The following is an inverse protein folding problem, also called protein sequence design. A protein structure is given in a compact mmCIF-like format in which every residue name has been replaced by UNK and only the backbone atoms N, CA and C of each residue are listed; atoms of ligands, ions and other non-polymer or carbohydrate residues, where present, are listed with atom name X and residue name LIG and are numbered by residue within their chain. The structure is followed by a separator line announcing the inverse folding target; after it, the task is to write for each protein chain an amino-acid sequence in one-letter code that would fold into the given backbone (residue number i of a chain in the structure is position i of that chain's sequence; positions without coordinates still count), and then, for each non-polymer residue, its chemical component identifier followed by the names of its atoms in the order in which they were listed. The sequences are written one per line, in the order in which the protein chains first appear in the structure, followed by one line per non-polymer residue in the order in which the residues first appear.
data_IF_724583986868
#
_entry.id   IF_724583986868
#
_cell.length_a   1.000
_cell.length_b   1.000
_cell.length_c   1.000
_cell.angle_alpha   90.00
_cell.angle_beta   90.00
_cell.angle_gamma   90.00
#
_symmetry.space_group_name_H-M   'P 1'
#
loop_
_entity.id
_entity.type
_entity.pdbx_description
1 polymer ?
#
# COMPACT_ATOMS: atom_id res chain seq x y z
N UNK A 1 -18.27 -7.03 -17.94
CA UNK A 1 -17.86 -5.71 -19.15
C UNK A 1 -16.53 -4.91 -18.52
N UNK A 2 -15.33 -5.14 -18.89
CA UNK A 2 -14.72 -4.20 -18.50
C UNK A 2 -14.78 -2.93 -19.60
N UNK A 3 -14.83 -2.01 -19.41
CA UNK A 3 -14.74 -0.93 -20.06
C UNK A 3 -13.22 -0.35 -20.10
N UNK A 4 -12.68 -1.19 -21.32
CA UNK A 4 -11.11 -0.22 -21.96
C UNK A 4 -11.19 0.95 -22.20
N UNK A 5 -10.59 1.70 -21.40
CA UNK A 5 -9.77 3.16 -22.03
C UNK A 5 -8.73 3.19 -22.92
N UNK A 6 -8.90 3.65 -23.86
CA UNK A 6 -8.40 3.85 -25.23
C UNK A 6 -7.89 5.41 -25.80
N UNK A 7 -6.78 4.97 -26.83
CA UNK A 7 -6.06 6.27 -27.45
C UNK A 7 -6.25 7.32 -27.90
N UNK A 8 -5.05 8.04 -27.88
CA UNK A 8 -4.37 9.10 -28.80
C UNK A 8 -3.32 10.10 -28.55
N UNK A 9 -2.14 10.09 -28.76
CA UNK A 9 -1.75 9.72 -30.49
C UNK A 9 0.00 9.52 -30.19
N UNK A 10 1.13 8.72 -31.21
CA UNK A 10 1.86 8.88 -31.65
C UNK A 10 1.80 9.36 -33.53
N UNK A 11 1.06 8.05 -33.90
CA UNK A 11 0.45 8.72 -35.20
C UNK A 11 -0.67 8.68 -36.30
N UNK A 12 -2.18 8.56 -35.17
CA UNK A 12 -3.12 8.57 -35.01
C UNK A 12 -4.20 7.57 -35.98
N UNK A 13 -4.00 6.71 -35.21
CA UNK A 13 -4.93 5.55 -35.76
C UNK A 13 -5.59 5.15 -34.56
N UNK A 14 -7.71 5.30 -34.24
CA UNK A 14 -7.91 4.74 -32.85
C UNK A 14 -8.12 3.47 -32.49
N UNK A 15 -8.07 2.99 -31.21
CA UNK A 15 -7.36 1.58 -30.90
C UNK A 15 -9.75 0.86 -31.62
N UNK A 16 -9.51 -0.48 -32.14
CA UNK A 16 -10.23 -0.95 -32.86
C UNK A 16 -11.36 -1.17 -31.76
N UNK A 17 -11.12 -1.54 -30.63
CA UNK A 17 -12.29 -1.77 -29.26
C UNK A 17 -12.50 -0.59 -29.01
N UNK A 18 -12.06 0.54 -29.42
CA UNK A 18 -12.73 1.99 -28.60
C UNK A 18 -13.55 2.83 -30.01
N UNK A 19 -13.15 2.77 -31.07
CA UNK A 19 -14.04 3.02 -32.11
C UNK A 19 -15.46 2.95 -32.04
N UNK A 20 -16.04 2.24 -31.38
CA UNK A 20 -17.61 1.82 -31.12
C UNK A 20 -18.06 2.63 -29.56
N UNK A 21 -17.55 3.99 -29.17
CA UNK A 21 -17.55 4.53 -27.94
C UNK A 21 -17.85 5.98 -28.16
N UNK A 22 -19.07 6.14 -28.12
CA UNK A 22 -19.74 7.60 -28.28
C UNK A 22 -19.18 8.66 -27.59
N UNK A 23 -18.43 8.35 -26.75
CA UNK A 23 -17.82 9.97 -25.77
C UNK A 23 -16.93 10.15 -27.24
N UNK A 24 -16.52 11.98 -26.74
CA UNK A 24 -16.14 13.11 -27.50
C UNK A 24 -14.81 12.76 -26.55
N UNK A 25 -14.37 12.52 -25.31
CA UNK A 25 -13.56 12.88 -24.50
C UNK A 25 -12.18 12.29 -25.14
N UNK A 26 -11.00 13.38 -24.52
CA UNK A 26 -9.57 13.10 -25.11
C UNK A 26 -9.27 11.65 -24.19
N UNK A 27 -8.86 10.38 -25.11
CA UNK A 27 -8.47 8.89 -24.82
C UNK A 27 -6.93 8.80 -24.57
N UNK A 28 -6.74 8.49 -23.37
CA UNK A 28 -5.45 8.02 -23.00
C UNK A 28 -4.68 7.09 -23.74
N UNK A 29 -3.26 6.89 -23.84
CA UNK A 29 -2.36 6.41 -24.56
C UNK A 29 -2.02 4.65 -24.06
N UNK A 30 -3.00 4.08 -23.82
CA UNK A 30 -2.35 2.24 -23.47
C UNK A 30 -3.84 1.65 -23.38
N UNK A 31 -4.10 0.90 -23.71
CA UNK A 31 -5.05 -0.16 -23.64
C UNK A 31 -4.91 -1.47 -22.36
N UNK A 32 -4.96 -0.86 -21.05
CA UNK A 32 -5.32 -1.09 -20.04
C UNK A 32 -7.05 -1.85 -19.92
N UNK A 33 -6.92 -2.93 -18.93
CA UNK A 33 -8.00 -3.08 -18.29
C UNK A 33 -8.36 -2.23 -17.27
N UNK A 34 -10.40 -1.89 -17.57
CA UNK A 34 -11.00 -1.02 -17.24
C UNK A 34 -11.11 -0.77 -15.65
N UNK A 35 -10.60 -2.07 -15.28
CA UNK A 35 -10.67 -1.88 -13.50
C UNK A 35 -9.45 -2.75 -12.70
N UNK A 36 -8.95 -1.50 -11.95
CA UNK A 36 -7.78 -2.43 -11.20
C UNK A 36 -8.30 -3.00 -10.16
N UNK A 37 -9.30 -2.65 -9.81
CA UNK A 37 -10.51 -2.95 -8.76
C UNK A 37 -10.63 -4.71 -8.78
N UNK A 38 -9.92 -5.34 -9.59
CA UNK A 38 -9.89 -7.00 -10.03
C UNK A 38 -8.58 -7.46 -9.65
N UNK A 39 -7.62 -6.64 -9.74
CA UNK A 39 -5.82 -6.58 -9.67
C UNK A 39 -5.77 -6.26 -8.14
N UNK A 40 -6.57 -5.10 -7.01
CA UNK A 40 -6.20 -5.14 -5.81
C UNK A 40 -7.50 -5.73 -4.80
N UNK A 41 -8.65 -6.65 -5.34
CA UNK A 41 -9.19 -7.74 -5.08
C UNK A 41 -8.47 -8.82 -4.97
N UNK A 42 -7.46 -9.08 -5.71
CA UNK A 42 -6.82 -10.64 -5.97
C UNK A 42 -5.64 -10.30 -4.82
N UNK A 43 -5.36 -9.30 -3.97
CA UNK A 43 -4.51 -9.11 -3.08
C UNK A 43 -4.14 -7.80 -2.19
N UNK A 44 -3.28 -7.56 -1.71
CA UNK A 44 -2.86 -6.49 -1.36
C UNK A 44 -0.88 -5.83 -1.74
N UNK A 45 -1.06 -4.58 -1.88
CA UNK A 45 -0.10 -4.18 -2.28
C UNK A 45 1.25 -3.41 -1.85
N UNK A 46 0.93 -3.49 -0.34
CA UNK A 46 2.49 -3.79 0.27
C UNK A 46 2.20 -3.77 1.74
N UNK A 47 1.28 -3.56 2.73
CA UNK A 47 1.80 -3.71 4.23
C UNK A 47 1.59 -4.75 4.71
N UNK A 48 0.81 -5.81 3.78
CA UNK A 48 0.16 -6.89 3.95
C UNK A 48 0.96 -8.25 3.21
N UNK A 49 1.81 -8.04 2.59
CA UNK A 49 3.31 -8.63 2.12
C UNK A 49 4.32 -8.14 3.02
N UNK A 50 4.61 -7.47 3.90
CA UNK A 50 5.68 -7.99 4.62
C UNK A 50 5.17 -8.75 5.67
N UNK A 51 6.41 -10.07 5.78
CA UNK A 51 6.22 -10.64 6.66
C UNK A 51 7.43 -10.44 8.02
N UNK A 52 8.14 -9.45 8.13
CA UNK A 52 8.89 -8.79 9.47
C UNK A 52 8.37 -6.99 9.65
N UNK A 53 8.90 -7.06 10.92
CA UNK A 53 8.44 -5.99 11.51
C UNK A 53 9.79 -5.55 11.61
N UNK A 54 10.53 -4.14 11.45
CA UNK A 54 11.88 -3.70 11.14
C UNK A 54 12.29 -2.99 12.82
N UNK A 55 11.51 -2.83 14.04
CA UNK A 55 11.53 -2.71 14.99
C UNK A 55 13.45 -2.04 15.72
N UNK A 56 13.25 -0.65 15.72
CA UNK A 56 14.51 -0.60 16.35
C UNK A 56 14.73 -0.02 17.62
N UNK A 57 15.75 -1.13 17.98
CA UNK A 57 16.16 -1.26 19.52
C UNK A 57 16.79 -0.06 19.84
N UNK A 58 16.85 -0.38 21.20
CA UNK A 58 17.35 1.38 22.05
C UNK A 58 19.03 1.61 21.39
N UNK A 59 19.68 0.58 20.97
CA UNK A 59 20.92 0.40 20.52
C UNK A 59 21.48 0.93 18.95
N UNK A 60 20.45 1.44 18.55
CA UNK A 60 19.80 1.82 16.79
C UNK A 60 20.04 0.75 15.67
N UNK A 61 20.49 -0.52 15.92
CA UNK A 61 20.01 -1.91 15.43
C UNK A 61 19.07 -2.13 15.17
N UNK A 62 18.32 -2.18 13.57
CA UNK A 62 17.23 -2.87 13.86
C UNK A 62 17.33 -3.88 13.65
N UNK A 63 16.36 -5.04 14.30
CA UNK A 63 15.81 -6.30 14.68
C UNK A 63 14.75 -6.74 13.93
N UNK A 64 14.82 -7.19 12.68
CA UNK A 64 13.79 -7.85 11.75
C UNK A 64 13.09 -9.08 12.98
N UNK A 65 11.31 -8.79 13.38
CA UNK A 65 10.58 -9.49 14.10
C UNK A 65 10.03 -10.54 12.73
N UNK A 66 10.14 -11.38 12.68
CA UNK A 66 9.41 -12.59 11.69
C UNK A 66 7.81 -12.48 12.46
N UNK A 67 6.78 -12.47 11.20
CA UNK A 67 5.84 -12.50 11.71
C UNK A 67 5.05 -14.25 11.16
N UNK A 68 4.04 -14.40 12.22
CA UNK A 68 3.39 -15.88 11.61
C UNK A 68 2.79 -15.66 10.09
N UNK A 69 3.03 -16.90 9.27
CA UNK A 69 2.62 -17.34 8.19
C UNK A 69 1.39 -17.70 8.16
N UNK A 70 0.74 -18.52 9.13
CA UNK A 70 -0.89 -18.59 9.49
C UNK A 70 -1.16 -17.23 10.74
N UNK A 71 -2.05 -16.91 10.22
CA UNK A 71 -3.23 -16.13 11.03
C UNK A 71 -4.06 -16.90 12.10
N UNK A 72 -3.80 -17.73 13.54
CA UNK A 72 -4.83 -18.25 14.14
C UNK A 72 -5.48 -17.12 14.81
N UNK A 73 -7.34 -16.65 14.23
CA UNK A 73 -7.80 -15.76 14.36
C UNK A 73 -8.21 -16.24 16.40
N UNK A 74 -8.48 -17.18 17.15
CA UNK A 74 -8.60 -17.39 17.75
C UNK A 74 -7.49 -17.19 18.68
N UNK A 75 -6.35 -17.64 18.11
CA UNK A 75 -5.00 -16.88 19.15
C UNK A 75 -4.84 -15.86 19.24
N UNK A 76 -4.98 -14.73 18.27
CA UNK A 76 -5.34 -13.29 18.11
C UNK A 76 -6.21 -12.67 18.84
N UNK A 77 -7.50 -13.10 19.08
CA UNK A 77 -8.15 -12.91 19.94
C UNK A 77 -8.11 -12.99 21.16
N UNK A 78 -7.72 -14.33 21.58
CA UNK A 78 -6.93 -14.37 23.00
C UNK A 78 -5.76 -13.58 23.59
N UNK A 79 -4.93 -13.07 22.54
CA UNK A 79 -3.79 -11.97 23.08
C UNK A 79 -4.01 -10.99 23.12
N UNK A 80 -5.81 -10.22 22.21
CA UNK A 80 -5.72 -9.52 22.03
C UNK A 80 -6.69 -9.03 23.92
N UNK A 81 -7.76 -10.03 24.06
CA UNK A 81 -8.10 -10.17 25.42
C UNK A 81 -7.13 -10.05 26.32
N UNK A 82 -6.07 -10.26 26.89
CA UNK A 82 -5.00 -10.53 27.45
C UNK A 82 -4.15 -9.40 28.00
N UNK A 83 -4.59 -8.99 26.29
CA UNK A 83 -3.73 -6.97 26.56
C UNK A 83 -4.68 -6.20 27.40
N UNK A 84 -5.54 -6.35 26.51
CA UNK A 84 -6.91 -5.28 27.28
C UNK A 84 -6.92 -5.48 28.72
N UNK A 85 -6.56 -6.47 29.18
CA UNK A 85 -6.70 -6.73 30.98
C UNK A 85 -5.55 -5.31 31.28
N UNK A 86 -4.48 -4.55 30.72
CA UNK A 86 -3.93 -3.11 31.03
C UNK A 86 -3.97 -2.70 30.14
N UNK A 87 -3.96 -3.09 28.82
CA UNK A 87 -4.12 -1.66 28.32
C UNK A 87 -5.34 -1.31 27.01
N UNK A 88 -5.18 0.06 26.49
CA UNK A 88 -6.95 0.00 26.09
C UNK A 88 -6.40 0.45 24.23
N UNK A 89 -5.14 0.97 24.37
CA UNK A 89 -4.70 0.97 22.43
C UNK A 89 -3.65 0.61 22.22
N UNK A 90 -3.34 0.59 21.05
CA UNK A 90 -2.31 0.10 20.33
C UNK A 90 -1.34 1.15 19.36
N UNK A 91 -0.68 2.14 19.94
CA UNK A 91 -0.34 3.55 18.86
C UNK A 91 1.06 3.00 18.29
N UNK A 92 0.77 3.55 17.14
CA UNK A 92 2.02 2.85 15.94
C UNK A 92 2.69 4.43 15.60
N UNK A 93 3.94 4.00 15.25
CA UNK A 93 4.66 5.47 14.88
C UNK A 93 6.12 5.17 13.91
N UNK A 94 6.18 6.75 13.19
CA UNK A 94 7.37 6.54 12.51
C UNK A 94 8.14 7.63 13.23
N UNK A 95 9.46 6.90 13.69
CA UNK A 95 10.02 8.25 14.98
C UNK A 95 9.49 8.80 15.92
N UNK A 96 9.32 9.91 16.11
CA UNK A 96 8.31 10.45 17.32
C UNK A 96 7.17 10.86 16.77
N UNK A 97 6.48 10.41 15.74
CA UNK A 97 5.37 11.02 14.86
C UNK A 97 4.55 9.91 15.16
N UNK A 98 3.51 10.40 15.78
CA UNK A 98 1.99 9.04 15.96
C UNK A 98 1.34 8.83 14.62
N UNK A 99 1.51 7.98 14.18
CA UNK A 99 0.90 7.63 12.60
C UNK A 99 -0.78 7.08 12.98
N UNK A 100 -1.12 6.29 14.36
CA UNK A 100 -2.54 5.96 14.16
C UNK A 100 -2.33 5.29 15.77
N UNK A 101 -3.36 5.45 15.95
CA UNK A 101 -4.02 4.93 17.47
C UNK A 101 -5.24 3.60 17.10
N UNK A 102 -4.92 2.36 17.07
CA UNK A 102 -5.88 1.50 17.26
C UNK A 102 -6.27 0.93 18.89
N UNK A 103 -7.53 0.89 18.96
CA UNK A 103 -8.54 0.88 20.17
C UNK A 103 -8.81 -0.55 20.35
N UNK A 104 -8.22 -1.54 20.98
CA UNK A 104 -8.43 -2.86 21.13
C UNK A 104 -9.61 -3.24 21.35
N UNK A 105 -10.37 -2.64 22.36
CA UNK A 105 -11.87 -3.45 21.89
C UNK A 105 -12.70 -3.37 20.77
N UNK A 106 -12.67 -2.27 20.45
CA UNK A 106 -13.52 -2.42 18.86
C UNK A 106 -12.77 -3.21 17.81
N UNK A 107 -10.91 -3.47 18.00
CA UNK A 107 -10.40 -4.60 17.13
C UNK A 107 -11.34 -5.40 17.27
N UNK A 108 -11.04 -6.05 18.96
CA UNK A 108 -11.58 -7.16 18.87
C UNK A 108 -12.83 -7.88 18.46
N UNK A 109 -14.04 -6.54 18.52
CA UNK A 109 -15.39 -6.84 18.58
C UNK A 109 -15.06 -7.04 17.18
N UNK A 110 -14.37 -5.92 16.15
CA UNK A 110 -14.67 -6.21 14.87
C UNK A 110 -13.90 -7.25 14.03
N UNK A 111 -12.50 -7.73 14.85
CA UNK A 111 -12.48 -9.79 14.28
C UNK A 111 -13.27 -10.88 14.61
N UNK A 112 -13.66 -10.33 15.90
CA UNK A 112 -14.52 -11.78 16.39
C UNK A 112 -16.20 -11.68 15.61
N UNK A 113 -16.93 -10.40 15.51
CA UNK A 113 -17.96 -10.70 14.69
C UNK A 113 -17.69 -11.23 12.60
N UNK A 114 -16.68 -10.62 12.05
CA UNK A 114 -15.96 -10.94 11.53
C UNK A 114 -15.14 -12.47 10.74
N UNK A 115 -15.00 -12.67 11.85
CA UNK A 115 -13.87 -14.12 11.32
C UNK A 115 -14.03 -14.78 12.09
N UNK A 116 -14.16 -16.68 11.20
CA UNK A 116 -14.19 -17.45 11.82
C UNK A 116 -12.70 -17.71 12.88
N UNK A 117 -13.26 -18.29 13.93
CA UNK A 117 -11.95 -18.53 14.89
C UNK A 117 -11.22 -20.09 15.07
N UNK A 118 -10.42 -19.71 13.44
CA UNK A 118 -9.70 -20.86 13.12
C UNK A 118 -8.24 -20.56 12.18
N UNK A 119 -7.39 -21.45 12.21
CA UNK A 119 -5.87 -20.80 11.53
C UNK A 119 -6.16 -20.85 9.95
N UNK A 120 -5.47 -19.93 9.17
CA UNK A 120 -5.32 -19.99 7.64
C UNK A 120 -4.07 -19.04 7.53
N UNK A 121 -4.07 -19.76 6.24
CA UNK A 121 -2.53 -19.22 5.78
C UNK A 121 -2.86 -17.71 5.41
N UNK A 122 -1.76 -16.84 5.84
CA UNK A 122 -2.01 -15.40 6.10
C UNK A 122 -2.26 -14.77 4.63
N UNK A 123 -1.82 -14.46 3.89
CA UNK A 123 -2.30 -14.24 2.46
C UNK A 123 -3.70 -14.54 2.74
N UNK A 124 -4.40 -16.20 2.31
CA UNK A 124 -5.71 -16.08 1.76
C UNK A 124 -6.36 -15.74 2.92
N UNK A 125 -5.87 -15.42 3.69
CA UNK A 125 -7.10 -14.53 4.99
C UNK A 125 -6.93 -13.40 4.77
N UNK A 126 -6.29 -12.87 4.16
CA UNK A 126 -6.12 -10.96 3.84
C UNK A 126 -6.74 -11.28 2.56
N UNK A 127 -6.58 -11.42 1.39
CA UNK A 127 -7.16 -12.16 0.11
C UNK A 127 -8.92 -12.28 0.31
N UNK A 128 -8.86 -12.94 1.08
CA UNK A 128 -10.12 -13.31 1.73
C UNK A 128 -11.11 -12.08 2.02
N UNK A 129 -10.39 -10.99 2.76
CA UNK A 129 -11.36 -9.53 3.25
C UNK A 129 -11.87 -9.03 2.19
N UNK A 130 -11.91 -9.55 0.82
CA UNK A 130 -12.93 -8.82 -0.20
C UNK A 130 -14.47 -8.15 0.10
N UNK A 131 -14.68 -9.11 0.61
CA UNK A 131 -16.21 -9.35 1.26
C UNK A 131 -17.28 -8.53 1.92
N UNK A 132 -16.45 -7.80 3.19
CA UNK A 132 -16.70 -7.16 4.24
C UNK A 132 -16.48 -6.00 3.89
N UNK A 133 -17.11 -5.20 3.37
CA UNK A 133 -17.28 -3.58 2.82
C UNK A 133 -17.81 -2.82 3.54
N UNK A 134 -18.47 -3.48 4.75
CA UNK A 134 -19.75 -2.51 5.57
C UNK A 134 -19.60 -3.06 6.96
N UNK A 135 -17.91 -3.54 7.39
CA UNK A 135 -17.86 -3.81 8.68
C UNK A 135 -17.63 -2.47 9.23
N UNK A 136 -17.76 -2.89 11.10
CA UNK A 136 -17.11 -1.68 11.99
C UNK A 136 -15.81 -1.09 11.99
N UNK A 137 -15.30 -1.80 11.25
CA UNK A 137 -13.37 -1.88 11.42
C UNK A 137 -12.87 -0.21 11.19
N UNK A 138 -13.58 1.00 11.27
CA UNK A 138 -13.52 2.15 11.67
C UNK A 138 -13.31 2.78 12.61
N UNK A 139 -13.88 1.27 13.31
CA UNK A 139 -14.63 1.73 14.94
C UNK A 139 -12.86 1.84 15.64
N UNK A 140 -11.97 1.02 14.71
CA UNK A 140 -10.96 0.54 15.45
C UNK A 140 -10.19 1.51 15.86
N UNK A 141 -10.40 2.95 14.85
CA UNK A 141 -9.82 3.94 15.55
C UNK A 141 -10.48 4.63 16.36
N UNK A 142 -9.37 5.31 17.29
CA UNK A 142 -9.36 5.87 18.20
C UNK A 142 -10.10 7.56 18.18
N UNK A 143 -11.02 7.89 18.40
CA UNK A 143 -11.30 9.81 18.11
C UNK A 143 -10.41 10.24 18.29
N UNK A 144 -10.01 10.78 16.92
CA UNK A 144 -9.03 12.35 16.47
C UNK A 144 -7.98 11.82 15.20
N UNK A 145 -7.44 10.56 15.27
CA UNK A 145 -6.93 10.63 14.21
C UNK A 145 -8.07 10.20 13.08
N UNK A 146 -8.69 11.05 12.02
CA UNK A 146 -9.80 10.66 11.39
C UNK A 146 -8.88 10.21 9.90
N UNK A 147 -8.56 8.87 10.18
CA UNK A 147 -7.55 8.47 8.58
C UNK A 147 -8.86 8.51 7.36
N UNK A 148 -9.71 8.64 7.87
CA UNK A 148 -10.98 9.11 6.91
C UNK A 148 -11.32 10.22 6.01
N UNK A 149 -10.91 11.08 6.54
CA UNK A 149 -10.77 12.40 6.52
C UNK A 149 -10.08 12.64 5.08
N UNK A 150 -8.65 11.69 5.22
CA UNK A 150 -7.75 11.26 3.65
C UNK A 150 -7.45 9.94 3.40
N UNK A 151 -8.10 9.52 3.27
CA UNK A 151 -7.82 8.48 2.86
C UNK A 151 -6.69 7.83 2.19
N UNK A 152 -6.77 8.52 1.08
CA UNK A 152 -4.89 8.61 0.01
C UNK A 152 -3.72 8.51 0.93
N UNK A 153 -3.83 9.85 1.82
CA UNK A 153 -2.66 10.11 2.26
C UNK A 153 -2.51 9.00 3.63
N UNK A 154 -3.13 8.77 4.19
CA UNK A 154 -3.22 7.59 5.02
C UNK A 154 -2.89 6.23 4.83
N UNK A 155 -3.52 6.36 3.69
CA UNK A 155 -2.88 3.86 3.58
C UNK A 155 -1.52 4.65 2.89
N UNK A 156 -0.91 5.55 1.90
CA UNK A 156 0.53 5.84 1.98
C UNK A 156 1.79 6.15 2.74
N UNK A 157 0.59 6.77 3.61
CA UNK A 157 1.86 7.73 5.42
C UNK A 157 1.93 5.75 5.99
N UNK A 158 1.21 4.99 5.85
CA UNK A 158 1.18 3.92 6.64
C UNK A 158 2.49 2.57 5.55
N UNK A 159 1.83 2.61 4.10
CA UNK A 159 2.74 2.04 3.42
C UNK A 159 4.60 2.24 3.40
N UNK A 160 4.84 3.29 3.18
CA UNK A 160 5.67 3.90 3.53
C UNK A 160 6.78 3.95 4.47
N UNK A 161 5.58 4.14 5.74
CA UNK A 161 6.22 4.32 7.34
C UNK A 161 6.52 2.72 7.93
N UNK A 162 5.89 1.70 6.68
CA UNK A 162 5.70 0.30 7.40
C UNK A 162 6.84 -0.93 7.90
N UNK A 163 8.00 -0.34 6.60
CA UNK A 163 9.26 -0.72 7.13
C UNK A 163 10.27 -0.28 8.52
N UNK A 164 8.99 1.07 9.20
CA UNK A 164 9.53 1.61 9.71
C UNK A 164 9.11 1.89 11.10
N UNK A 165 8.05 1.12 10.97
CA UNK A 165 6.84 1.40 12.19
C UNK A 165 7.31 0.95 13.64
N UNK A 166 7.29 1.62 14.59
CA UNK A 166 7.50 1.44 16.04
C UNK A 166 6.07 1.24 16.48
N UNK A 167 6.32 0.61 17.52
CA UNK A 167 4.53 0.15 18.31
C UNK A 167 5.11 0.97 20.17
N UNK A 168 3.92 0.93 20.45
CA UNK A 168 3.47 1.52 22.23
C UNK A 168 2.21 0.65 22.17
N UNK A 169 1.97 0.40 23.44
CA UNK A 169 1.03 -0.13 24.45
C UNK A 169 0.38 1.16 25.24
N UNK A 170 -1.13 1.82 25.32
CA UNK A 170 -1.39 2.87 25.82
C UNK A 170 -2.19 1.86 27.40
N UNK A 171 -2.31 2.65 28.10
CA UNK A 171 -2.61 1.63 29.53
C UNK A 171 -4.08 2.54 29.63
N UNK A 172 -4.85 1.44 30.32
CA UNK A 172 -6.58 1.98 29.82
C UNK A 172 -6.83 2.66 31.04
N UNK A 173 -5.80 2.70 32.24
CA UNK A 173 -6.25 3.44 33.86
C UNK A 173 -5.50 4.59 33.73
N UNK A 174 -4.33 5.17 32.81
CA UNK A 174 -3.67 5.78 32.46
C UNK A 174 -3.50 6.44 30.97
N UNK A 175 -4.43 7.13 30.22
CA UNK A 175 -3.69 7.17 28.64
C UNK A 175 -2.82 8.24 28.29
N UNK A 176 -1.99 8.90 29.26
CA UNK A 176 -1.03 9.44 28.96
C UNK A 176 0.12 8.83 29.80
N UNK A 177 0.42 7.35 30.12
CA UNK A 177 1.27 6.57 30.25
C UNK A 177 1.43 5.38 29.06
N UNK A 178 2.40 5.20 28.41
CA UNK A 178 2.74 4.26 27.25
C UNK A 178 4.06 3.46 27.10
N UNK A 179 3.67 2.18 26.99
CA UNK A 179 4.56 1.12 26.99
C UNK A 179 4.96 1.11 25.94
N UNK A 180 6.50 2.05 26.00
CA UNK A 180 7.12 1.82 24.51
C UNK A 180 7.73 0.27 24.10
N UNK A 181 7.10 -0.63 22.87
CA UNK A 181 7.67 -2.12 22.83
C UNK A 181 9.05 -2.14 22.34
N UNK A 182 9.95 -2.70 23.50
CA UNK A 182 11.11 -3.28 22.62
C UNK A 182 11.39 -4.38 22.00
N UNK A 183 11.51 -4.83 20.92
CA UNK A 183 11.97 -5.96 20.18
C UNK A 183 12.65 -6.99 21.06
N UNK A 184 13.80 -6.27 21.74
CA UNK A 184 14.66 -7.45 22.27
C UNK A 184 14.10 -7.81 23.94
N UNK A 185 12.58 -7.73 23.93
CA UNK A 185 12.00 -8.47 25.13
C UNK A 185 10.88 -9.65 24.58
N UNK A 186 10.94 -10.73 25.19
CA UNK A 186 10.31 -11.42 24.30
C UNK A 186 8.25 -11.51 24.86
N UNK A 187 8.42 -10.57 25.48
CA UNK A 187 6.82 -10.32 26.24
C UNK A 187 6.39 -9.45 24.86
N UNK A 188 7.08 -8.40 24.36
CA UNK A 188 7.53 -7.24 23.53
C UNK A 188 7.23 -7.81 22.93
N UNK A 189 8.37 -8.47 22.02
CA UNK A 189 7.81 -9.10 20.63
C UNK A 189 6.51 -9.99 20.45
N UNK A 190 5.97 -10.58 21.32
CA UNK A 190 4.44 -11.11 20.97
C UNK A 190 3.49 -9.82 21.13
N UNK A 191 4.13 -9.07 21.54
CA UNK A 191 2.71 -7.69 21.65
C UNK A 191 2.82 -7.01 20.41
N UNK A 192 4.52 -7.04 19.53
CA UNK A 192 4.59 -6.25 18.41
C UNK A 192 3.71 -7.19 17.33
N UNK A 193 4.49 -8.52 17.72
CA UNK A 193 3.43 -9.34 16.45
C UNK A 193 1.83 -9.04 16.60
N UNK A 194 0.69 -8.93 17.80
CA UNK A 194 -0.38 -8.73 17.79
C UNK A 194 -0.92 -7.55 17.11
N UNK A 195 0.12 -6.01 17.14
CA UNK A 195 -0.09 -4.55 17.02
C UNK A 195 0.34 -5.21 15.42
N UNK A 196 1.47 -5.68 15.09
CA UNK A 196 1.52 -5.82 13.49
C UNK A 196 0.73 -6.35 12.73
N UNK A 197 -0.12 -7.49 13.92
CA UNK A 197 -1.38 -8.29 13.16
C UNK A 197 -2.53 -7.30 12.83
N UNK A 198 -2.39 -6.16 13.52
CA UNK A 198 -3.93 -5.74 14.02
C UNK A 198 -3.79 -4.82 12.26
N UNK A 199 -2.25 -4.05 12.66
CA UNK A 199 -2.58 -3.27 11.26
C UNK A 199 -1.72 -3.62 10.08
N UNK A 200 -1.66 -5.02 9.76
CA UNK A 200 -2.40 -5.59 8.68
C UNK A 200 -3.72 -5.83 8.21
N UNK A 201 -4.37 -6.93 8.84
CA UNK A 201 -5.63 -6.77 8.81
C UNK A 201 -6.28 -5.12 8.91
N UNK A 202 -6.40 -4.26 9.19
CA UNK A 202 -7.42 -3.06 9.10
C UNK A 202 -6.25 -2.05 7.92
N UNK A 203 -5.20 -2.25 7.82
CA UNK A 203 -4.74 -1.70 6.87
C UNK A 203 -5.44 -2.27 5.28
N UNK A 204 -5.90 -3.32 5.47
CA UNK A 204 -6.40 -4.19 4.19
C UNK A 204 -8.01 -3.66 3.91
N UNK A 205 -8.37 -3.30 5.26
CA UNK A 205 -9.57 -2.75 4.95
C UNK A 205 -9.80 -1.13 4.83
N UNK A 206 -8.48 -0.48 5.07
CA UNK A 206 -8.59 1.13 4.58
C UNK A 206 -7.89 0.95 2.60
N UNK A 207 -7.18 0.20 2.29
CA UNK A 207 -6.57 -0.31 0.96
C UNK A 207 -7.93 -0.64 -0.29
N UNK A 208 -8.95 -1.39 0.35
CA UNK A 208 -9.93 -1.67 -0.41
C UNK A 208 -10.86 -0.66 -0.45
N UNK A 209 -11.10 0.23 0.72
CA UNK A 209 -11.81 1.74 0.67
C UNK A 209 -11.66 2.14 0.08
N UNK A 210 -10.17 3.00 0.26
CA UNK A 210 -9.14 3.70 -1.07
C UNK A 210 -9.84 3.52 -2.19
N UNK A 211 -9.55 2.23 -2.51
CA UNK A 211 -9.77 1.79 -3.92
C UNK A 211 -11.24 1.87 -4.75
N UNK A 212 -11.96 1.84 -3.81
CA UNK A 212 -13.55 1.62 -4.07
C UNK A 212 -13.81 3.07 -3.93
N UNK A 213 -13.56 4.09 -2.64
CA UNK A 213 -13.66 5.28 -3.14
C UNK A 213 -13.45 6.01 -4.64
N UNK A 214 -11.50 5.57 -5.03
CA UNK A 214 -11.55 6.20 -6.85
C UNK A 214 -12.06 5.60 -7.34
N UNK A 215 -12.43 3.82 -7.64
CA UNK A 215 -13.82 3.85 -8.32
C UNK A 215 -14.98 4.10 -8.98
N UNK A 216 -15.21 5.04 -7.70
CA UNK A 216 -16.53 5.97 -7.69
C UNK A 216 -16.47 7.23 -8.16
N UNK A 217 -14.69 7.92 -7.80
CA UNK A 217 -14.65 9.15 -8.31
C UNK A 217 -14.26 8.97 -9.89
N UNK A 218 -13.72 7.77 -10.29
CA UNK A 218 -13.80 7.58 -11.76
C UNK A 218 -14.88 7.60 -12.75
N UNK A 219 -15.99 6.70 -11.98
CA UNK A 219 -17.47 6.76 -12.59
C UNK A 219 -18.27 8.05 -12.31
N UNK A 220 -17.40 9.34 -11.77
CA UNK A 220 -18.02 10.86 -11.34
C UNK A 220 -18.45 11.54 -13.07
N UNK A 221 -19.09 12.05 -13.47
CA UNK A 221 -18.94 12.71 -14.45
C UNK A 221 -18.51 14.04 -14.23
N UNK A 222 -18.42 14.69 -13.07
CA UNK A 222 -17.39 15.66 -12.52
C UNK A 222 -16.24 15.10 -11.78
N UNK A 223 -15.18 15.57 -12.16
CA UNK A 223 -14.00 15.34 -11.54
C UNK A 223 -13.19 16.75 -11.21
N UNK A 224 -12.78 16.30 -9.46
CA UNK A 224 -12.02 17.46 -9.11
C UNK A 224 -10.70 17.51 -9.23
N UNK A 225 -9.97 18.42 -8.70
CA UNK A 225 -9.03 18.44 -9.07
C UNK A 225 -7.98 17.57 -7.82
N UNK A 226 -8.65 17.84 -6.81
CA UNK A 226 -8.22 17.05 -5.33
C UNK A 226 -8.54 15.42 -5.63
N UNK A 227 -8.67 14.62 -6.42
CA UNK A 227 -9.23 13.43 -6.92
C UNK A 227 -7.54 12.98 -7.82
N UNK A 228 -7.29 14.02 -8.61
CA UNK A 228 -6.53 13.93 -9.87
C UNK A 228 -4.94 14.11 -8.69
N UNK A 229 -5.02 14.69 -7.81
CA UNK A 229 -3.92 14.50 -7.11
C UNK A 229 -3.60 13.43 -6.08
N UNK A 230 -4.74 12.78 -5.74
CA UNK A 230 -4.69 11.24 -4.74
C UNK A 230 -4.42 10.36 -5.81
N UNK A 231 -4.91 10.36 -6.78
CA UNK A 231 -4.25 9.09 -7.85
C UNK A 231 -2.86 9.93 -8.27
N UNK A 232 -2.46 10.45 -8.38
CA UNK A 232 -1.11 10.83 -8.51
C UNK A 232 0.27 10.78 -7.09
N UNK A 233 -0.70 10.78 -5.79
CA UNK A 233 0.17 10.53 -4.78
C UNK A 233 0.33 8.65 -4.78
N UNK A 234 -1.14 8.55 -5.18
CA UNK A 234 -0.68 6.92 -5.29
C UNK A 234 0.26 5.87 -5.88
N UNK A 235 0.07 6.75 -7.34
CA UNK A 235 1.58 6.36 -8.69
C UNK A 235 2.82 6.49 -8.02
N UNK A 236 3.24 7.86 -7.16
CA UNK A 236 4.34 8.13 -6.65
C UNK A 236 4.64 7.04 -5.25
N UNK A 237 3.42 6.71 -4.45
CA UNK A 237 3.95 5.66 -3.39
C UNK A 237 3.97 4.49 -4.11
N UNK A 238 3.13 3.93 -4.78
CA UNK A 238 3.53 2.70 -5.82
C UNK A 238 4.67 2.55 -6.29
N UNK A 239 5.56 3.44 -6.92
CA UNK A 239 6.57 3.48 -7.79
C UNK A 239 7.92 3.29 -6.93
N UNK A 240 7.69 4.10 -5.75
CA UNK A 240 8.77 4.36 -4.68
C UNK A 240 8.60 2.46 -3.88
N UNK A 241 7.69 2.02 -4.12
CA UNK A 241 7.80 0.65 -3.35
C UNK A 241 8.15 -0.14 -4.63
N UNK A 242 8.26 -0.18 -5.93
CA UNK A 242 8.10 -1.21 -6.51
C UNK A 242 10.14 -0.73 -6.78
N UNK A 243 10.47 0.48 -6.85
CA UNK A 243 11.94 0.71 -7.06
C UNK A 243 12.43 0.19 -5.37
N UNK A 244 11.93 0.27 -4.25
CA UNK A 244 12.66 -0.77 -2.83
C UNK A 244 12.64 -1.77 -3.09
N UNK A 245 11.95 -2.39 -4.21
CA UNK A 245 11.59 -3.86 -3.72
C UNK A 245 12.79 -4.37 -5.23
N UNK A 246 12.85 -3.54 -6.13
CA UNK A 246 14.24 -3.95 -7.03
C UNK A 246 15.31 -3.81 -6.80
N UNK A 247 15.82 -2.90 -5.55
CA UNK A 247 16.48 -2.36 -5.42
C UNK A 247 17.24 -3.71 -4.62
N UNK A 248 16.21 -4.23 -3.82
CA UNK A 248 16.42 -5.36 -2.86
C UNK A 248 16.62 -6.38 -3.89
N UNK A 249 16.22 -6.92 -4.88
CA UNK A 249 16.05 -8.01 -5.93
C UNK A 249 17.34 -8.31 -6.64
N UNK A 250 18.07 -6.67 -6.92
CA UNK A 250 19.17 -6.94 -7.96
C UNK A 250 20.28 -7.22 -7.31
N UNK A 251 20.72 -7.20 -5.80
CA UNK A 251 21.61 -7.48 -4.88
C UNK A 251 21.52 -9.02 -5.47
N UNK A 252 22.32 -9.59 -6.13
CA UNK A 252 23.20 -11.10 -6.33
C UNK A 252 23.74 -11.59 -5.19
N UNK A 253 23.67 -10.83 -4.55
CA UNK A 253 24.75 -11.35 -3.46
C UNK A 253 24.15 -12.25 -2.42
N UNK A 254 24.32 -13.59 -1.93
CA UNK A 254 24.22 -14.53 -1.20
C UNK A 254 23.40 -13.93 0.03
N UNK A 255 22.45 -14.16 0.39
CA UNK A 255 21.33 -13.98 1.27
C UNK A 255 21.22 -14.00 2.87
N UNK A 256 21.73 -12.84 3.34
CA UNK A 256 21.86 -13.33 5.01
C UNK A 256 20.36 -12.78 5.25
N UNK A 257 20.44 -13.65 6.57
CA UNK A 257 18.97 -13.88 6.99
C UNK A 257 17.64 -12.76 7.14
N UNK A 258 18.95 -11.53 7.53
CA UNK A 258 17.95 -10.30 7.38
C UNK A 258 17.27 -10.02 6.31
N UNK A 259 18.38 -10.01 5.17
CA UNK A 259 17.29 -9.22 4.10
C UNK A 259 15.66 -10.18 3.02
N UNK A 260 16.02 -11.39 4.05
CA UNK A 260 14.34 -12.13 3.19
C UNK A 260 13.24 -11.57 4.24
N UNK A 261 13.35 -10.53 4.98
CA UNK A 261 12.59 -9.62 5.84
C UNK A 261 11.50 -9.06 5.10
N UNK A 262 12.15 -8.57 3.92
CA UNK A 262 10.69 -7.99 3.43
C UNK A 262 10.32 -8.26 1.89
N UNK A 263 10.54 -10.15 2.02
CA UNK A 263 9.60 -10.59 1.05
C UNK A 263 8.27 -11.24 1.41
N UNK A 264 7.27 -11.31 0.55
CA UNK A 264 6.31 -11.98 0.06
C UNK A 264 6.22 -13.70 0.74
N UNK A 265 5.43 -14.06 1.97
CA UNK A 265 5.66 -15.52 1.33
C UNK A 265 5.54 -16.14 -0.04
N UNK A 266 6.27 -17.08 -0.49
CA UNK A 266 6.39 -18.29 -1.74
C UNK A 266 5.82 -19.16 -1.21
N UNK A 267 4.16 -19.01 -1.53
CA UNK A 267 4.16 -20.67 -1.26
C UNK A 267 3.48 -20.65 -3.05
N UNK A 268 4.45 -22.17 -3.64
CA UNK A 268 4.05 -22.69 -4.81
C UNK A 268 2.53 -23.07 -4.90
N UNK A 269 1.77 -22.40 -6.16
CA UNK A 269 0.79 -22.62 -6.11
C UNK A 269 0.74 -24.49 -6.61
N UNK A 270 0.55 -25.30 -5.61
CA UNK A 270 0.47 -26.78 -6.25
C UNK A 270 -0.94 -26.34 -7.10
N UNK A 271 -0.37 -27.57 -7.97
CA UNK A 271 -1.21 -28.34 -9.30
C UNK A 271 -2.47 -27.64 -10.32
N UNK A 272 -2.43 -27.59 -11.12
CA UNK A 272 -1.89 -28.71 -12.19
C UNK A 272 -1.61 -27.96 -13.59
N UNK A 273 -0.75 -28.63 -14.40
CA UNK A 273 -0.46 -28.02 -16.01
C UNK A 273 0.27 -26.57 -15.97
N UNK A 274 1.57 -26.92 -16.09
CA UNK A 274 2.50 -26.46 -17.26
C UNK A 274 4.10 -26.60 -17.22
N UNK A 275 4.18 -27.84 -17.85
CA UNK A 275 5.74 -28.53 -18.13
C UNK A 275 6.60 -27.23 -18.80
N UNK A 276 6.94 -26.26 -18.31
CA UNK A 276 8.51 -25.53 -18.46
C UNK A 276 9.26 -24.80 -17.85
N UNK A 277 10.04 -25.56 -17.09
CA UNK A 277 11.03 -25.34 -16.51
C UNK A 277 11.25 -24.20 -16.35
N UNK A 278 11.42 -22.92 -15.63
CA UNK A 278 12.05 -21.99 -14.84
C UNK A 278 11.26 -21.58 -13.79
N UNK A 279 11.84 -21.82 -12.67
CA UNK A 279 11.67 -20.94 -10.98
C UNK A 279 11.17 -19.89 -11.34
N UNK A 280 10.31 -19.55 -11.76
CA UNK A 280 10.01 -18.08 -11.64
C UNK A 280 9.45 -17.36 -10.18
N UNK A 281 10.33 -16.95 -9.40
CA UNK A 281 9.94 -16.25 -7.91
C UNK A 281 8.97 -15.21 -7.84
N UNK A 282 8.01 -15.93 -6.92
CA UNK A 282 7.04 -15.16 -6.67
C UNK A 282 6.90 -13.54 -6.46
N UNK A 283 7.86 -13.07 -5.56
CA UNK A 283 8.07 -11.63 -5.36
C UNK A 283 8.33 -10.65 -7.09
N UNK A 284 8.49 -11.83 -7.87
CA UNK A 284 7.82 -11.27 -8.97
C UNK A 284 6.58 -10.73 -9.24
N UNK A 285 5.94 -11.79 -9.11
CA UNK A 285 4.35 -11.98 -8.95
C UNK A 285 3.87 -10.29 -8.49
N UNK A 286 4.33 -10.61 -6.80
CA UNK A 286 3.45 -9.08 -6.06
C UNK A 286 4.08 -7.97 -6.87
N UNK A 287 5.69 -7.45 -7.43
CA UNK A 287 6.47 -6.62 -8.04
C UNK A 287 5.33 -6.16 -9.52
N UNK A 288 5.22 -7.18 -10.30
CA UNK A 288 4.58 -7.42 -11.71
C UNK A 288 3.06 -6.65 -11.43
N UNK A 289 2.46 -6.66 -9.91
CA UNK A 289 1.48 -6.85 -9.85
C UNK A 289 1.32 -5.29 -9.45
N UNK A 290 2.24 -4.78 -8.62
CA UNK A 290 2.42 -3.33 -7.82
C UNK A 290 2.71 -2.49 -9.01
N UNK A 291 3.18 -2.70 -10.55
CA UNK A 291 3.39 -2.74 -11.76
C UNK A 291 2.13 -1.76 -12.65
N UNK A 292 1.52 -3.48 -12.89
CA UNK A 292 0.24 -3.07 -13.52
C UNK A 292 -0.59 -2.18 -12.99
N UNK A 293 -0.75 -2.36 -11.84
CA UNK A 293 -1.35 -1.27 -10.61
C UNK A 293 -1.01 0.20 -11.17
N UNK A 294 -0.14 0.39 -10.80
CA UNK A 294 0.93 1.82 -11.45
C UNK A 294 0.21 2.41 -12.79
N UNK A 295 0.73 1.14 -13.59
CA UNK A 295 0.15 1.53 -14.71
C UNK A 295 -0.99 2.03 -14.97
N UNK A 296 -1.87 1.20 -14.73
CA UNK A 296 -3.01 1.69 -14.60
C UNK A 296 -3.56 2.57 -13.95
N UNK A 297 -3.32 3.12 -13.33
CA UNK A 297 -3.47 4.44 -12.05
C UNK A 297 -3.09 5.37 -12.72
N UNK A 298 -1.78 5.23 -13.13
CA UNK A 298 -1.43 6.61 -15.04
C UNK A 298 -2.39 6.78 -15.85
N UNK A 299 -2.57 5.58 -16.02
CA UNK A 299 -3.36 5.97 -17.55
C UNK A 299 -5.00 6.61 -16.72
N UNK A 300 -5.23 6.25 -15.66
CA UNK A 300 -6.52 7.28 -15.30
C UNK A 300 -6.19 8.71 -14.53
N UNK A 301 -4.86 8.49 -14.09
CA UNK A 301 -4.37 10.29 -13.76
C UNK A 301 -4.64 10.57 -14.88
N UNK A 302 -4.13 10.64 -16.41
CA UNK A 302 -3.97 11.52 -17.36
C UNK A 302 -4.96 11.08 -17.67
N UNK A 303 -6.11 10.09 -18.44
CA UNK A 303 -7.56 10.76 -18.43
C UNK A 303 -8.38 11.99 -17.50
N UNK A 304 -7.85 11.82 -16.21
CA UNK A 304 -8.67 12.42 -15.35
C UNK A 304 -8.03 14.07 -15.57
N UNK A 305 -6.81 14.04 -15.38
CA UNK A 305 -6.26 15.44 -15.63
C UNK A 305 -6.76 16.02 -16.94
N UNK A 306 -6.62 15.54 -17.96
CA UNK A 306 -7.40 16.14 -19.16
C UNK A 306 -8.72 16.75 -18.95
N UNK A 307 -9.55 16.41 -18.53
CA UNK A 307 -11.09 16.68 -18.18
C UNK A 307 -11.24 17.47 -17.04
N UNK A 308 -10.05 18.14 -16.48
CA UNK A 308 -10.06 19.68 -15.74
C UNK A 308 -9.73 20.89 -16.61
N UNK A 309 -10.62 21.83 -16.24
CA UNK A 309 -10.05 23.11 -16.81
C UNK A 309 -8.17 22.86 -16.87
N UNK A 310 -7.74 23.62 -17.98
CA UNK A 310 -6.25 24.07 -18.53
C UNK A 310 -5.91 24.62 -16.88
N UNK A 311 -6.20 26.04 -16.44
CA UNK A 311 -5.48 26.07 -15.29
C UNK A 311 -5.61 24.99 -13.83
N UNK A 312 -6.39 23.97 -13.81
CA UNK A 312 -6.11 23.42 -12.60
C UNK A 312 -5.38 22.30 -13.26
N UNK A 313 -4.85 21.85 -14.33
CA UNK A 313 -4.26 21.10 -15.04
C UNK A 313 -2.17 21.00 -14.24
N UNK A 314 -1.78 22.83 -14.28
CA UNK A 314 -0.95 23.54 -13.75
C UNK A 314 -0.33 22.68 -12.63
N UNK A 315 0.98 21.76 -12.59
CA UNK A 315 1.42 21.19 -11.19
C UNK A 315 1.05 20.27 -10.53
N UNK A 316 0.17 19.80 -11.57
CA UNK A 316 -0.60 18.64 -11.01
C UNK A 316 0.23 17.28 -11.23
N UNK A 317 1.37 17.33 -12.07
CA UNK A 317 3.01 16.29 -12.79
C UNK A 317 3.13 16.37 -10.92
N UNK A 318 3.86 16.94 -10.26
CA UNK A 318 4.57 17.41 -8.90
C UNK A 318 3.93 16.91 -8.08
N UNK A 319 4.57 16.06 -7.18
CA UNK A 319 3.99 15.61 -5.78
C UNK A 319 5.28 15.71 -4.63
N UNK A 320 4.58 16.36 -3.73
CA UNK A 320 5.34 16.65 -2.75
C UNK A 320 4.97 15.34 -1.50
N UNK A 321 5.54 14.77 -1.29
CA UNK A 321 6.04 12.94 -0.46
C UNK A 321 7.07 13.60 0.96
N UNK A 322 6.91 13.14 1.74
CA UNK A 322 7.73 13.04 3.05
C UNK A 322 8.82 11.92 2.97
N UNK A 323 9.84 11.88 2.78
CA UNK A 323 11.32 11.02 2.87
C UNK A 323 11.45 10.78 4.19
N UNK A 324 11.24 9.05 4.43
CA UNK A 324 11.31 8.84 5.98
C UNK A 324 12.88 8.48 6.32
N UNK A 325 13.71 8.19 4.92
CA UNK A 325 15.34 8.34 5.35
C UNK A 325 16.05 9.52 5.47
N UNK A 326 15.56 10.60 5.02
CA UNK A 326 16.03 12.19 4.94
C UNK A 326 15.58 12.83 6.26
N UNK A 327 14.29 12.43 6.48
CA UNK A 327 13.52 13.24 6.94
C UNK A 327 13.02 14.59 6.74
N UNK A 328 12.79 14.86 5.83
CA UNK A 328 12.22 16.03 4.41
C UNK A 328 11.28 15.71 3.56
N UNK A 329 10.62 17.03 3.52
CA UNK A 329 9.88 16.61 2.47
C UNK A 329 10.66 16.79 0.59
N UNK A 330 10.27 15.80 -0.06
CA UNK A 330 11.18 15.88 -1.30
C UNK A 330 9.83 15.89 -2.96
N UNK A 331 9.87 16.67 -3.68
CA UNK A 331 9.32 16.55 -5.00
C UNK A 331 9.48 15.48 -5.94
N UNK A 332 8.56 14.84 -6.01
CA UNK A 332 8.66 13.65 -7.04
C UNK A 332 7.81 13.81 -8.45
N UNK A 333 8.02 13.96 -9.54
CA UNK A 333 7.58 14.32 -10.82
C UNK A 333 6.67 13.00 -10.98
N UNK A 334 5.41 13.09 -11.69
CA UNK A 334 4.91 11.78 -12.26
C UNK A 334 5.77 12.03 -14.28
N UNK A 335 5.59 10.65 -14.80
CA UNK A 335 6.31 10.72 -16.60
C UNK A 335 5.69 11.98 -17.20
N UNK A 336 6.49 12.55 -17.71
CA UNK A 336 6.36 13.78 -18.48
C UNK A 336 5.60 13.30 -20.09
N UNK A 337 6.39 12.16 -20.24
CA UNK A 337 5.69 12.14 -21.55
C UNK A 337 4.59 10.58 -21.50
N UNK A 338 3.61 11.27 -21.62
CA UNK A 338 1.85 10.12 -21.83
C UNK A 338 2.32 9.08 -22.77
N UNK A 339 3.05 8.44 -22.76
CA UNK A 339 3.52 7.39 -23.55
C UNK A 339 3.79 5.76 -22.73
N UNK A 340 3.63 4.76 -23.41
CA UNK A 340 4.08 3.33 -22.61
C UNK A 340 5.89 3.65 -22.28
N UNK A 341 6.84 4.05 -23.36
CA UNK A 341 7.90 4.36 -23.10
C UNK A 341 8.08 5.21 -22.05
N UNK A 342 7.15 6.41 -22.33
CA UNK A 342 7.42 7.53 -20.88
C UNK A 342 7.66 7.27 -19.18
N UNK A 343 6.61 5.82 -19.09
CA UNK A 343 5.62 4.93 -18.22
C UNK A 343 6.82 4.35 -17.52
N UNK A 344 7.47 3.55 -18.92
CA UNK A 344 8.63 2.49 -18.46
C UNK A 344 9.89 3.17 -17.75
N UNK A 345 10.65 4.55 -18.75
CA UNK A 345 11.74 4.83 -18.74
C UNK A 345 11.28 5.16 -17.29
N UNK A 346 10.03 6.29 -16.58
CA UNK A 346 10.12 6.81 -15.50
C UNK A 346 10.08 5.66 -14.35
N UNK A 347 9.91 4.23 -14.62
CA UNK A 347 9.90 3.28 -13.51
C UNK A 347 10.98 2.56 -13.40
N UNK A 348 12.03 3.04 -14.34
CA UNK A 348 13.40 2.24 -14.26
C UNK A 348 14.44 3.61 -13.30
N UNK A 349 13.65 4.08 -12.41
CA UNK A 349 14.66 5.13 -11.85
C UNK A 349 15.72 4.20 -11.08
N UNK A 350 17.21 4.40 -11.84
CA UNK A 350 18.24 4.34 -10.91
C UNK A 350 18.23 5.39 -9.95
N UNK A 351 18.38 4.65 -8.40
CA UNK A 351 18.56 5.77 -7.18
C UNK A 351 19.57 5.65 -6.69
N UNK A 352 20.67 5.76 -7.66
CA UNK A 352 22.20 5.91 -7.17
C UNK A 352 21.98 7.59 -8.03
N UNK A 353 21.46 8.19 -8.57
CA UNK A 353 21.16 9.51 -8.73
C UNK A 353 20.92 10.58 -7.60
N UNK A 354 21.57 11.90 -7.53
CA UNK A 354 21.22 12.60 -6.64
C UNK A 354 20.25 13.37 -7.36
N UNK A 355 18.90 13.72 -6.92
CA UNK A 355 18.36 14.70 -7.29
C UNK A 355 18.70 15.52 -8.01
N UNK A 356 19.23 15.86 -9.32
CA UNK A 356 19.84 16.85 -10.50
C UNK A 356 18.72 17.67 -10.54
N UNK A 357 18.96 19.18 -9.49
CA UNK A 357 18.28 20.40 -10.28
C UNK A 357 18.18 20.39 -11.63
N UNK A 358 17.20 19.90 -11.89
CA UNK A 358 16.97 20.49 -13.46
C UNK A 358 15.64 21.99 -13.73
N UNK A 359 16.36 22.89 -13.57
CA UNK A 359 16.06 23.90 -13.33
C UNK A 359 16.91 24.84 -13.63
N UNK A 360 17.94 24.87 -14.64
CA UNK A 360 18.56 25.84 -15.37
C UNK A 360 18.15 25.94 -17.08
N UNK A 361 18.03 27.06 -17.88
CA UNK A 361 17.00 27.55 -18.68
C UNK A 361 18.92 26.95 -19.58
N UNK A 362 18.91 26.75 -20.68
CA UNK A 362 20.44 27.67 -21.24
C UNK A 362 18.99 28.03 -22.69
#
# INVERSE_FOLDING_TARGET
MAKVICEGRERGGDCDRCTNSHNNAPKPFVCVPASFIELIQQGSTMLLALHTVNSSSSDGFRQAISLPSNIDVRQLLRSITALQQSYGVVRAYEGHNVLFELDLQACWTFINANYSPTSHPFRQFIDGLKTQRQGSWKSCFRNGTDPLANLCKTLFTWDDAAPYVTYAMVYKIDPEVEDRLNPNNEQHEKFIIVAAQLYRIIGRQLELQFYDYLKKALGSPSICREVVLEVGHAIISLRRRLASWTRHWNKTQRWDNASCALMPEIESYTERDIVNDYSFWDGSIVAERVRNLCLILYVYFCYMRRRLPAEEQKGLHIMKMWDPDNQRMVEEYLPQYESKTGFEDWLEFNSDQPILEFGRKI
#
